data_IF_277834643321
#
_entry.id   IF_277834643321
#
_cell.length_a   1.000
_cell.length_b   1.000
_cell.length_c   1.000
_cell.angle_alpha   90.00
_cell.angle_beta   90.00
_cell.angle_gamma   90.00
#
_symmetry.space_group_name_H-M   'P 1'
#
loop_
_entity.id
_entity.type
_entity.pdbx_description
1 polymer ?
#
# COMPACT_ATOMS: atom_id res chain seq x y z
N UNK A 1 12.60 10.66 -2.59
CA UNK A 1 12.54 10.41 -3.94
C UNK A 1 13.27 11.37 -4.61
N UNK A 2 14.89 11.12 -4.35
CA UNK A 2 15.55 11.71 -5.85
C UNK A 2 14.71 12.25 -6.97
N UNK A 3 15.26 13.01 -7.49
CA UNK A 3 14.23 13.26 -9.14
C UNK A 3 15.11 11.51 -9.95
N UNK A 4 16.09 11.88 -9.64
CA UNK A 4 16.44 10.36 -10.70
C UNK A 4 15.42 9.24 -10.10
N UNK A 5 15.10 8.69 -9.18
CA UNK A 5 14.00 7.87 -8.46
C UNK A 5 12.94 7.77 -8.93
N UNK A 6 12.29 9.38 -9.43
CA UNK A 6 10.61 9.96 -9.19
C UNK A 6 10.10 9.17 -10.23
N UNK A 7 9.23 8.01 -10.16
CA UNK A 7 8.66 7.61 -11.39
C UNK A 7 8.99 6.15 -11.77
N UNK A 8 10.67 6.26 -11.82
CA UNK A 8 11.09 4.65 -12.45
C UNK A 8 10.18 3.38 -11.64
N UNK A 9 10.15 2.96 -12.68
CA UNK A 9 8.90 1.51 -13.17
C UNK A 9 7.88 1.57 -12.72
N UNK A 10 7.18 3.13 -12.67
CA UNK A 10 5.27 3.45 -12.51
C UNK A 10 5.00 4.08 -14.56
N UNK A 11 6.02 4.93 -15.22
CA UNK A 11 5.66 6.00 -16.26
C UNK A 11 5.30 4.61 -17.14
N UNK A 12 5.62 3.26 -17.13
CA UNK A 12 5.57 2.00 -18.09
C UNK A 12 4.04 1.56 -17.92
N UNK A 13 3.31 1.60 -16.65
CA UNK A 13 2.13 0.83 -16.26
C UNK A 13 1.19 1.64 -16.79
N UNK A 14 0.00 1.34 -17.01
CA UNK A 14 -1.58 1.44 -17.17
C UNK A 14 -1.83 2.75 -15.77
N UNK A 15 -1.82 3.50 -16.36
CA UNK A 15 -2.47 4.68 -15.45
C UNK A 15 -1.26 5.04 -14.41
N UNK A 16 0.02 5.24 -14.78
CA UNK A 16 1.29 5.30 -14.19
C UNK A 16 0.96 4.75 -13.10
N UNK A 17 0.26 3.60 -12.84
CA UNK A 17 0.32 2.29 -11.19
C UNK A 17 -0.84 3.28 -10.46
N UNK A 18 -2.11 4.07 -10.48
CA UNK A 18 -2.75 4.23 -10.23
C UNK A 18 -3.80 3.26 -10.06
N UNK A 19 -4.66 3.04 -9.35
CA UNK A 19 -6.19 2.67 -8.89
C UNK A 19 -6.39 2.71 -7.82
N UNK A 20 -7.78 1.66 -7.62
CA UNK A 20 -8.49 2.58 -5.96
C UNK A 20 -7.61 0.99 -5.33
N UNK A 21 -7.09 1.73 -4.14
CA UNK A 21 -6.58 0.93 -2.93
C UNK A 21 -7.25 0.15 -1.88
N UNK A 22 -7.69 -1.05 -2.23
CA UNK A 22 -8.23 -2.29 -1.40
C UNK A 22 -8.84 -2.10 0.09
N UNK A 23 -7.57 -1.19 0.38
CA UNK A 23 -7.69 -1.05 2.16
C UNK A 23 -7.91 -0.05 2.62
N UNK A 24 -8.03 1.58 1.84
CA UNK A 24 -8.46 3.01 2.12
C UNK A 24 -9.27 3.32 1.51
N UNK A 25 -10.00 2.31 0.12
CA UNK A 25 -11.00 2.57 -0.82
C UNK A 25 -10.52 3.92 -1.63
N UNK A 26 -9.49 4.88 -1.46
CA UNK A 26 -9.30 5.63 -2.07
C UNK A 26 -8.73 5.59 -3.77
N UNK A 27 -9.46 5.95 -4.76
CA UNK A 27 -8.90 5.92 -6.20
C UNK A 27 -8.19 6.66 -6.39
N UNK A 28 -7.53 6.72 -7.60
CA UNK A 28 -6.36 7.66 -8.30
C UNK A 28 -5.19 7.44 -7.43
N UNK A 29 -5.04 6.67 -6.50
CA UNK A 29 -3.71 6.54 -5.90
C UNK A 29 -3.04 5.74 -6.49
N UNK A 30 -1.83 5.55 -6.09
CA UNK A 30 -0.23 4.73 -6.48
C UNK A 30 -0.42 3.59 -5.83
N UNK A 31 -0.61 2.06 -6.56
CA UNK A 31 -0.71 0.79 -6.05
C UNK A 31 1.21 0.65 -5.95
N UNK A 32 1.76 0.80 -5.28
CA UNK A 32 3.36 0.63 -5.12
C UNK A 32 3.36 -0.20 -3.67
N UNK A 33 2.89 -0.61 -3.15
CA UNK A 33 3.48 -1.83 -2.30
C UNK A 33 2.67 -2.52 -2.07
N UNK A 34 3.51 -4.22 -2.18
CA UNK A 34 2.70 -5.50 -1.98
C UNK A 34 2.44 -5.71 -0.59
N UNK A 35 1.17 -6.51 -0.43
CA UNK A 35 0.90 -6.72 0.94
C UNK A 35 0.39 -8.12 0.49
N UNK A 36 0.37 -8.98 1.35
CA UNK A 36 -0.61 -10.24 1.61
C UNK A 36 -1.99 -9.96 2.37
N UNK A 37 -3.22 -9.65 1.86
CA UNK A 37 -3.92 -10.07 2.59
C UNK A 37 -4.74 -11.14 2.56
N UNK A 38 -5.14 -11.91 3.03
CA UNK A 38 -6.18 -13.22 2.85
C UNK A 38 -5.46 -14.00 2.18
N UNK A 39 -4.06 -14.11 2.22
CA UNK A 39 -3.37 -15.10 1.38
C UNK A 39 -3.40 -14.31 0.14
N UNK A 40 -3.69 -13.68 -0.66
CA UNK A 40 -3.38 -13.18 -1.51
C UNK A 40 -2.56 -11.85 -1.82
N UNK A 41 -1.91 -11.77 -2.71
CA UNK A 41 -1.30 -10.66 -2.69
C UNK A 41 -1.98 -9.49 -4.04
N UNK A 42 -1.86 -8.46 -3.13
CA UNK A 42 -2.62 -7.31 -3.70
C UNK A 42 -1.54 -5.97 -3.33
N UNK A 43 -1.64 -5.04 -4.69
CA UNK A 43 -0.58 -3.93 -4.21
C UNK A 43 -1.62 -2.83 -3.68
N UNK A 44 -0.97 -1.83 -2.46
CA UNK A 44 -2.02 -1.01 -1.70
C UNK A 44 -1.26 0.30 -1.70
N UNK A 45 -1.69 1.43 -1.36
CA UNK A 45 -1.05 2.83 -1.71
C UNK A 45 -0.37 2.54 -0.33
N UNK A 46 0.37 3.60 -0.20
CA UNK A 46 1.04 4.07 0.64
C UNK A 46 0.58 4.30 2.01
N UNK A 47 -0.50 5.04 2.11
CA UNK A 47 -1.73 5.03 3.40
C UNK A 47 -2.15 3.17 4.00
N UNK A 48 -2.38 2.47 3.04
CA UNK A 48 -2.98 1.46 2.80
C UNK A 48 -1.69 0.38 3.74
N UNK A 49 -0.85 0.52 3.02
CA UNK A 49 0.43 -0.02 4.05
C UNK A 49 0.33 0.30 5.35
N UNK A 50 0.66 1.81 5.71
CA UNK A 50 0.56 1.70 6.62
C UNK A 50 -0.40 1.57 7.72
N UNK A 51 -1.70 1.40 7.31
CA UNK A 51 -2.93 0.99 8.05
C UNK A 51 -2.53 -0.15 8.80
N UNK A 52 -2.54 -1.18 7.83
CA UNK A 52 -2.03 -2.45 7.53
C UNK A 52 -1.33 -2.99 9.17
N UNK A 53 0.05 -2.20 8.85
CA UNK A 53 1.22 -2.49 9.84
C UNK A 53 0.59 -1.18 11.32
N UNK A 54 -0.43 -0.58 11.11
CA UNK A 54 -0.28 0.02 12.21
C UNK A 54 -1.44 -0.74 12.97
N UNK A 55 -2.47 -1.46 12.39
CA UNK A 55 -3.42 -2.39 13.08
C UNK A 55 -2.64 -3.46 13.34
N UNK A 56 -1.50 -3.91 12.65
CA UNK A 56 -0.77 -5.13 13.42
C UNK A 56 -0.06 -5.17 14.45
N UNK A 57 0.70 -3.11 14.59
CA UNK A 57 1.47 -3.47 15.29
C UNK A 57 0.19 -2.69 17.17
N UNK A 58 -0.80 -2.31 16.87
CA UNK A 58 -1.90 -2.14 18.03
C UNK A 58 -2.35 -3.81 18.74
N UNK A 59 -2.45 -4.60 17.81
CA UNK A 59 -2.68 -6.22 18.07
C UNK A 59 -1.65 -6.89 19.09
N UNK A 60 -0.21 -7.02 18.18
CA UNK A 60 0.50 -7.04 19.05
C UNK A 60 0.97 -6.44 20.12
N UNK A 61 0.68 -4.91 20.64
CA UNK A 61 0.64 -4.21 21.52
C UNK A 61 -0.55 -4.28 22.64
N UNK A 62 -1.33 -5.87 22.75
CA UNK A 62 -2.29 -5.68 23.47
C UNK A 62 -1.22 -7.26 24.65
N UNK A 63 -0.61 -6.86 25.32
CA UNK A 63 -0.48 -7.94 26.64
C UNK A 63 -1.41 -7.22 27.26
N UNK A 64 -2.62 -8.43 27.32
CA UNK A 64 -3.29 -8.39 28.68
C UNK A 64 -4.67 -8.19 28.43
N UNK A 65 -5.54 -8.82 28.25
CA UNK A 65 -7.13 -8.27 28.95
C UNK A 65 -7.34 -9.90 29.77
#
# INVERSE_FOLDING_TARGET
MSKAHRGKGIRGMVGRGRGVCPVTGQTGVKLLYECEIDGKKVKVSKVGRATLQNRKRRLDAQPGA
#
